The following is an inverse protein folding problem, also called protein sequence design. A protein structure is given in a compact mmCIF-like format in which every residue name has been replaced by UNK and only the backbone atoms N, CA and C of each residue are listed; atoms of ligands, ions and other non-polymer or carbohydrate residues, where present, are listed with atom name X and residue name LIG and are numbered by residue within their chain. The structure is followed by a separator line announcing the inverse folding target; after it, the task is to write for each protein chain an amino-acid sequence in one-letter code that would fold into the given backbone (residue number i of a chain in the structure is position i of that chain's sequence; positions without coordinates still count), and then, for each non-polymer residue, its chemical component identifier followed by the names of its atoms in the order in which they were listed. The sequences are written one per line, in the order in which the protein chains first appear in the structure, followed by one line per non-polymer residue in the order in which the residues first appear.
data_IF_555861536652
#
_entry.id   IF_555861536652
#
_cell.length_a   1.000
_cell.length_b   1.000
_cell.length_c   1.000
_cell.angle_alpha   90.00
_cell.angle_beta   90.00
_cell.angle_gamma   90.00
#
_symmetry.space_group_name_H-M   'P 1'
#
loop_
_entity.id
_entity.type
_entity.pdbx_description
1 polymer ?
#
# COMPACT_ATOMS: atom_id res chain seq x y z
N UNK A 1 -10.81 -10.70 2.03
CA UNK A 1 -10.71 -9.46 3.30
C UNK A 1 -10.34 -8.71 2.96
N UNK A 2 -8.67 -8.72 2.53
CA UNK A 2 -8.16 -7.68 2.09
C UNK A 2 -8.52 -6.77 0.92
N UNK A 3 -9.28 -6.98 -0.46
CA UNK A 3 -9.81 -6.34 -1.39
C UNK A 3 -10.95 -5.47 -0.78
N UNK A 4 -12.18 -6.04 0.36
CA UNK A 4 -12.97 -5.28 0.73
C UNK A 4 -12.53 -4.50 2.04
N UNK A 5 -11.22 -4.51 2.30
CA UNK A 5 -10.85 -4.01 3.05
C UNK A 5 -10.34 -2.55 2.80
N UNK A 6 -9.70 -2.86 1.11
CA UNK A 6 -9.21 -1.71 0.78
C UNK A 6 -10.16 -1.22 -0.15
N UNK A 7 -11.26 -1.48 -0.89
CA UNK A 7 -12.79 -0.95 -0.83
C UNK A 7 -13.26 -0.17 -0.02
N UNK A 8 -12.85 -0.28 1.02
CA UNK A 8 -13.17 0.14 2.24
C UNK A 8 -12.65 1.45 2.82
N UNK A 9 -11.39 1.34 2.43
CA UNK A 9 -10.27 2.08 1.91
C UNK A 9 -10.45 3.80 1.38
N UNK A 10 -10.92 2.81 0.09
CA UNK A 10 -11.43 4.07 -1.00
C UNK A 10 -12.71 4.09 -0.89
N UNK A 11 -13.26 4.33 -0.21
CA UNK A 11 -14.84 4.86 0.49
C UNK A 11 -14.14 5.85 1.27
N UNK A 12 -12.96 5.79 2.43
CA UNK A 12 -12.63 6.85 3.40
C UNK A 12 -12.06 7.94 2.51
N UNK A 13 -11.54 7.56 1.61
CA UNK A 13 -10.61 8.85 0.89
C UNK A 13 -11.72 9.48 0.44
N UNK A 14 -12.58 9.18 -0.50
CA UNK A 14 -13.70 9.81 -0.98
C UNK A 14 -13.97 10.76 0.04
N UNK A 15 -14.68 10.33 1.37
CA UNK A 15 -14.93 11.10 2.36
C UNK A 15 -13.99 11.91 2.94
N UNK A 16 -12.86 11.93 2.28
CA UNK A 16 -11.97 12.55 2.94
C UNK A 16 -11.04 12.75 4.22
N UNK A 17 -11.21 10.92 5.06
CA UNK A 17 -10.96 10.18 5.58
C UNK A 17 -8.69 10.60 5.56
N UNK A 18 -8.41 10.85 6.80
CA UNK A 18 -6.94 10.92 6.86
C UNK A 18 -6.48 9.91 7.39
N UNK A 19 -7.16 9.20 7.66
CA UNK A 19 -6.49 7.51 8.13
C UNK A 19 -6.70 6.42 7.11
N UNK A 20 -7.25 6.77 5.98
CA UNK A 20 -7.64 6.24 5.10
C UNK A 20 -6.21 5.67 3.78
N UNK A 21 -5.71 6.82 4.02
CA UNK A 21 -4.06 6.38 3.51
C UNK A 21 -2.88 5.79 3.96
N UNK A 22 -2.82 5.86 5.27
CA UNK A 22 -1.92 5.63 6.02
C UNK A 22 -2.97 3.27 6.29
N UNK A 23 -3.74 3.30 6.32
CA UNK A 23 -4.54 1.77 6.45
C UNK A 23 -4.22 1.38 5.21
N UNK A 24 -4.23 1.77 4.40
CA UNK A 24 -3.63 1.11 2.42
C UNK A 24 -2.28 0.41 2.59
N UNK A 25 -1.27 0.91 3.36
CA UNK A 25 0.16 0.54 3.30
C UNK A 25 -0.52 -0.60 4.53
N UNK A 26 -0.95 -0.88 5.85
CA UNK A 26 -1.05 -2.05 6.63
C UNK A 26 -1.65 -3.20 5.97
N UNK A 27 -2.50 -2.61 4.83
CA UNK A 27 -3.76 -4.10 4.44
C UNK A 27 -2.59 -4.50 3.26
N UNK A 28 -1.66 -3.88 2.51
CA UNK A 28 -0.59 -4.60 1.81
C UNK A 28 0.22 -5.41 2.57
N UNK A 29 1.08 -4.83 4.16
CA UNK A 29 1.86 -5.33 4.78
C UNK A 29 1.54 -6.63 5.01
N UNK A 30 -0.17 -6.41 5.82
CA UNK A 30 -0.48 -7.65 6.27
C UNK A 30 -0.67 -8.70 5.33
N UNK A 31 -1.32 -8.04 3.98
CA UNK A 31 -1.01 -9.47 2.61
C UNK A 31 0.24 -9.89 2.34
N UNK A 32 1.15 -9.39 2.65
CA UNK A 32 2.68 -9.67 2.26
C UNK A 32 3.03 -10.87 3.38
N UNK A 33 2.25 -10.68 4.71
CA UNK A 33 2.49 -12.21 5.57
C UNK A 33 2.12 -12.56 5.41
N UNK A 34 0.61 -12.86 4.40
CA UNK A 34 -0.02 -14.45 4.03
C UNK A 34 1.16 -15.33 2.61
N UNK A 35 1.91 -14.40 1.97
CA UNK A 35 2.37 -14.83 0.97
C UNK A 35 3.98 -15.28 0.90
N UNK A 36 4.83 -14.61 2.03
CA UNK A 36 5.96 -14.73 3.18
C UNK A 36 6.22 -15.20 3.99
N UNK A 37 7.59 -15.69 4.48
CA UNK A 37 7.65 -16.23 6.20
C UNK A 37 7.89 -14.94 6.79
N UNK A 38 6.97 -14.41 8.04
CA UNK A 38 7.20 -13.44 8.74
C UNK A 38 8.51 -12.47 9.26
N UNK A 39 9.47 -13.96 9.37
CA UNK A 39 11.24 -13.45 9.73
C UNK A 39 11.67 -12.91 8.31
N UNK A 40 10.89 -13.08 7.20
CA UNK A 40 11.20 -12.19 5.77
C UNK A 40 10.96 -10.79 6.16
N UNK A 41 9.65 -10.91 5.96
CA UNK A 41 8.77 -9.51 5.72
C UNK A 41 8.58 -8.36 6.77
N UNK A 42 9.13 -8.79 7.92
CA UNK A 42 9.20 -8.01 9.29
C UNK A 42 10.43 -6.91 9.57
N UNK A 43 11.62 -7.94 8.73
CA UNK A 43 12.75 -7.16 8.80
C UNK A 43 12.50 -5.88 7.28
N UNK A 44 11.72 -5.62 6.52
CA UNK A 44 12.04 -5.08 5.42
C UNK A 44 11.75 -3.48 5.84
N UNK A 45 11.80 -2.76 5.63
CA UNK A 45 12.02 -1.34 5.82
C UNK A 45 12.47 -0.78 4.19
N UNK A 46 11.86 0.72 4.10
CA UNK A 46 12.44 1.07 2.92
C UNK A 46 12.67 0.82 1.58
N UNK A 47 13.50 1.09 0.63
CA UNK A 47 13.30 0.65 -0.34
C UNK A 47 13.57 -0.86 -0.19
N UNK A 48 14.25 -1.99 0.69
CA UNK A 48 13.91 -3.60 0.33
C UNK A 48 12.50 -3.70 0.77
N UNK A 49 11.88 -3.09 1.45
CA UNK A 49 9.97 -3.62 1.15
C UNK A 49 9.61 -2.68 -0.28
N UNK A 50 9.99 -1.77 -0.79
CA UNK A 50 9.34 -1.76 -2.07
C UNK A 50 9.86 -2.85 -3.28
N UNK A 51 10.93 -2.73 -3.19
CA UNK A 51 12.07 -3.70 -4.10
C UNK A 51 11.32 -4.94 -4.04
N UNK A 52 10.68 -5.82 -2.83
CA UNK A 52 10.10 -7.09 -2.27
C UNK A 52 8.64 -7.16 -2.90
N UNK A 53 8.02 -5.52 -2.92
CA UNK A 53 6.73 -5.99 -3.59
C UNK A 53 6.86 -5.52 -5.37
N UNK A 54 7.84 -5.39 -5.69
CA UNK A 54 7.76 -5.47 -7.69
C UNK A 54 8.37 -6.52 -7.71
N UNK A 55 9.15 -6.91 -6.98
CA UNK A 55 9.56 -8.58 -7.10
C UNK A 55 8.67 -9.70 -7.13
N UNK A 56 7.68 -9.58 -6.32
CA UNK A 56 6.61 -10.63 -5.80
C UNK A 56 5.18 -10.37 -6.98
N UNK A 57 5.04 -8.80 -7.74
CA UNK A 57 4.12 -8.25 -8.69
C UNK A 57 4.74 -7.59 -9.53
N UNK A 58 5.40 -8.12 -10.79
CA UNK A 58 6.62 -6.92 -11.80
C UNK A 58 5.16 -6.07 -12.24
N UNK A 59 5.34 -5.24 -12.66
CA UNK A 59 4.77 -4.23 -13.18
C UNK A 59 3.71 -3.36 -12.10
N UNK A 60 4.34 -3.33 -11.11
CA UNK A 60 3.10 -2.28 -9.73
C UNK A 60 3.96 -1.71 -9.46
N UNK A 61 5.29 -1.25 -9.82
CA UNK A 61 6.32 -0.24 -10.22
C UNK A 61 6.92 0.56 -8.24
N UNK A 62 6.51 -0.37 -7.40
CA UNK A 62 6.54 0.42 -6.22
C UNK A 62 8.37 1.18 -5.96
N UNK A 63 9.14 0.84 -6.77
CA UNK A 63 10.51 1.27 -6.62
C UNK A 63 10.52 2.61 -7.45
N UNK A 64 9.44 2.86 -8.37
CA UNK A 64 9.59 4.12 -9.31
C UNK A 64 8.30 4.84 -9.19
N UNK A 65 8.53 6.21 -9.85
CA UNK A 65 7.47 7.15 -9.67
C UNK A 65 6.48 7.91 -8.62
N UNK A 66 5.43 7.24 -8.13
CA UNK A 66 5.24 7.37 -6.63
C UNK A 66 5.11 6.63 -6.03
N UNK A 67 5.90 5.18 -6.25
CA UNK A 67 5.31 4.14 -5.34
C UNK A 67 6.41 4.18 -3.96
N UNK A 68 7.78 5.32 -4.16
CA UNK A 68 8.41 5.17 -2.96
C UNK A 68 7.39 6.04 -1.63
N UNK A 69 6.48 6.89 -2.52
CA UNK A 69 5.72 7.70 -0.98
C UNK A 69 4.83 6.38 -0.35
N UNK A 70 4.22 5.43 -0.49
CA UNK A 70 4.22 4.23 -0.23
C UNK A 70 4.73 4.42 1.41
N UNK A 71 5.96 4.73 1.34
CA UNK A 71 6.93 4.16 2.98
C UNK A 71 6.33 5.78 4.32
N UNK A 72 5.53 6.88 3.24
CA UNK A 72 5.42 7.95 4.31
C UNK A 72 4.05 7.80 4.77
N UNK A 73 3.03 6.97 4.37
CA UNK A 73 1.64 7.04 4.39
C UNK A 73 1.70 6.60 5.76
N UNK A 74 2.30 5.45 6.45
CA UNK A 74 1.98 5.48 7.53
C UNK A 74 2.38 6.14 8.63
N UNK A 75 3.43 7.46 8.77
CA UNK A 75 3.88 8.31 9.14
C UNK A 75 3.62 9.91 8.90
N UNK A 76 2.86 9.68 8.01
CA UNK A 76 2.41 11.03 7.63
C UNK A 76 1.19 11.85 7.89
N UNK A 77 1.56 13.01 9.04
CA UNK A 77 0.29 13.44 9.60
C UNK A 77 -1.09 13.69 8.89
N UNK A 78 -2.03 13.47 9.67
CA UNK A 78 -2.99 13.51 9.01
C UNK A 78 -3.40 14.68 8.09
N UNK A 79 -3.00 15.81 8.06
CA UNK A 79 -3.00 17.10 6.87
C UNK A 79 -2.00 17.37 6.51
N UNK A 80 -1.06 15.78 6.26
CA UNK A 80 0.18 16.27 5.49
C UNK A 80 -0.08 15.28 3.67
N UNK A 81 -1.42 14.66 3.62
CA UNK A 81 -1.38 13.65 2.08
C UNK A 81 -2.92 13.75 2.37
N UNK A 82 -3.17 15.03 1.33
CA UNK A 82 -4.95 15.24 0.79
C UNK A 82 -5.25 14.02 0.37
N UNK A 83 -6.33 13.76 1.08
CA UNK A 83 -7.22 12.15 0.90
C UNK A 83 -7.86 12.35 -0.51
N UNK A 84 -8.21 13.50 -1.53
CA UNK A 84 -7.63 13.52 -2.92
C UNK A 84 -6.23 13.85 -3.26
N UNK A 85 -5.49 13.51 -3.21
CA UNK A 85 -4.15 13.55 -4.00
C UNK A 85 -4.08 12.42 -5.12
N UNK A 86 -4.51 12.81 -5.74
CA UNK A 86 -3.71 11.64 -7.13
C UNK A 86 -2.88 10.70 -6.81
N UNK A 87 -1.85 11.22 -5.98
CA UNK A 87 -0.56 10.12 -5.97
C UNK A 87 -1.32 9.64 -5.09
N UNK A 88 -2.28 9.29 -3.82
CA UNK A 88 -3.02 8.31 -3.23
C UNK A 88 -3.65 7.41 -3.68
N UNK A 89 -4.05 8.16 -4.63
CA UNK A 89 -4.74 7.07 -5.84
C UNK A 89 -4.37 6.07 -6.36
N UNK A 90 -3.25 6.92 -7.25
CA UNK A 90 -2.33 5.98 -7.39
C UNK A 90 -1.63 4.97 -7.26
N UNK A 91 -1.21 5.17 -5.65
CA UNK A 91 -0.45 4.09 -5.04
C UNK A 91 -1.69 3.02 -4.42
N UNK A 92 -2.69 3.68 -4.20
CA UNK A 92 -4.13 2.69 -4.03
C UNK A 92 -3.99 1.55 -5.22
N UNK A 93 -4.74 2.00 -6.49
CA UNK A 93 -4.65 1.62 -7.96
C UNK A 93 -3.71 0.29 -7.92
N UNK A 94 -1.84 0.57 -7.56
CA UNK A 94 -1.01 -0.44 -6.94
C UNK A 94 -1.29 -1.23 -6.19
N UNK A 95 -1.39 -1.05 -5.42
CA UNK A 95 -1.80 -1.88 -3.76
C UNK A 95 -2.78 -2.53 -4.13
N UNK A 96 -4.03 -2.50 -5.06
CA UNK A 96 -4.73 -3.27 -5.14
C UNK A 96 -4.43 -4.09 -6.26
N UNK A 97 -3.96 -3.75 -7.64
CA UNK A 97 -3.23 -4.69 -8.21
C UNK A 97 -2.47 -5.67 -7.75
N UNK A 98 -1.40 -5.50 -7.00
CA UNK A 98 -0.57 -6.38 -5.73
C UNK A 98 -1.35 -7.04 -5.39
N UNK A 99 -2.29 -6.89 -4.73
CA UNK A 99 -3.00 -7.85 -3.71
C UNK A 99 -3.67 -8.77 -4.56
N UNK A 100 -4.44 -7.88 -5.41
CA UNK A 100 -5.12 -9.08 -6.63
C UNK A 100 -4.35 -10.37 -6.96
N UNK A 101 -2.71 -9.88 -7.85
CA UNK A 101 -2.15 -11.33 -8.12
C UNK A 101 -2.00 -12.07 -7.07
N UNK A 102 -1.91 -11.81 -5.94
CA UNK A 102 -1.62 -12.44 -4.11
C UNK A 102 -2.95 -13.17 -4.07
N UNK A 103 -3.88 -13.07 -4.48
CA UNK A 103 -5.27 -13.55 -3.94
C UNK A 103 -6.01 -14.74 -5.29
N UNK A 104 -5.43 -14.53 -6.03
CA UNK A 104 -6.20 -15.40 -7.20
C UNK A 104 -6.20 -16.74 -6.37
#
# INVERSE_FOLDING_TARGET
EALRELDAIERGLADEDPEAPASSAVVLRRTALHIEARERVAGLSGEAWLHFLDEHAPGSDFTTGVGPRLLELPYAPPDGIAPNDPVVAELLARARHWIRVHRA
#
